data_IF_929886188910
#
_entry.id   IF_929886188910
#
_cell.length_a   1.000
_cell.length_b   1.000
_cell.length_c   1.000
_cell.angle_alpha   90.00
_cell.angle_beta   90.00
_cell.angle_gamma   90.00
#
_symmetry.space_group_name_H-M   'P 1'
#
loop_
_entity.id
_entity.type
_entity.pdbx_description
1 polymer ?
#
# COMPACT_ATOMS: atom_id res chain seq x y z
N UNK A 1 -1.21 3.87 17.77
CA UNK A 1 -0.90 3.00 16.72
C UNK A 1 -0.75 4.21 15.53
N UNK A 2 0.24 4.32 14.68
CA UNK A 2 0.42 4.67 13.52
C UNK A 2 -0.35 3.82 12.68
N UNK A 3 -0.90 3.97 11.61
CA UNK A 3 -1.31 2.86 10.43
C UNK A 3 -1.36 3.67 8.92
N UNK A 4 -1.14 2.77 8.45
CA UNK A 4 -0.17 3.24 6.79
C UNK A 4 -1.11 2.32 5.54
N UNK A 5 -1.67 2.79 4.46
CA UNK A 5 -2.37 2.36 3.64
C UNK A 5 -1.83 1.82 2.29
N UNK A 6 -1.28 0.96 1.76
CA UNK A 6 -0.66 0.80 0.52
C UNK A 6 -1.92 0.90 -0.37
N UNK A 7 -1.51 2.01 -1.88
CA UNK A 7 -2.50 1.44 -2.74
C UNK A 7 -2.28 1.29 -4.27
N UNK A 8 -2.60 0.65 -5.07
CA UNK A 8 -2.29 0.65 -6.61
C UNK A 8 -3.46 0.22 -7.27
N UNK A 9 -3.67 -0.47 -8.49
CA UNK A 9 -4.84 -0.56 -9.04
C UNK A 9 -5.30 -2.28 -8.54
N UNK A 10 -4.61 -2.99 -9.08
CA UNK A 10 -5.56 -3.83 -8.69
C UNK A 10 -5.12 -5.11 -7.40
N UNK A 11 -4.17 -4.17 -6.83
CA UNK A 11 -3.92 -4.99 -4.95
C UNK A 11 -3.52 -6.67 -4.80
N UNK A 12 -2.91 -6.58 -6.34
CA UNK A 12 -1.68 -7.82 -5.96
C UNK A 12 -0.24 -8.03 -6.43
N UNK A 13 -0.02 -6.85 -6.89
CA UNK A 13 1.10 -6.49 -7.09
C UNK A 13 2.17 -5.59 -6.06
N UNK A 14 1.77 -4.07 -6.71
CA UNK A 14 2.97 -3.06 -6.22
C UNK A 14 2.17 -2.90 -4.79
N UNK A 15 1.12 -2.95 -4.51
CA UNK A 15 0.28 -2.62 -3.04
C UNK A 15 0.80 -3.69 -1.60
N UNK A 16 0.46 -5.19 -2.06
CA UNK A 16 0.84 -5.73 -1.43
C UNK A 16 2.25 -6.57 -1.19
N UNK A 17 2.84 -5.77 -2.46
CA UNK A 17 4.53 -5.93 -2.36
C UNK A 17 5.22 -5.00 -1.11
N UNK A 18 4.37 -3.86 -1.22
CA UNK A 18 5.23 -2.60 -0.30
C UNK A 18 4.60 -2.87 1.34
N UNK A 19 3.65 -3.17 1.34
CA UNK A 19 2.57 -3.89 2.56
C UNK A 19 3.68 -4.89 3.61
N UNK A 20 3.69 -5.86 2.24
CA UNK A 20 4.94 -6.92 3.17
C UNK A 20 6.01 -6.52 3.54
N UNK A 21 6.55 -5.75 2.70
CA UNK A 21 8.16 -5.45 3.06
C UNK A 21 8.28 -4.26 4.35
N UNK A 22 7.13 -3.15 3.96
CA UNK A 22 7.28 -2.71 5.57
C UNK A 22 6.78 -3.21 6.63
N UNK A 23 5.84 -4.24 6.47
CA UNK A 23 6.00 -5.44 7.59
C UNK A 23 6.43 -5.86 8.13
N UNK A 24 7.60 -6.22 7.86
CA UNK A 24 8.38 -7.44 7.90
C UNK A 24 9.70 -5.80 8.70
N UNK A 25 9.84 -4.82 7.75
CA UNK A 25 10.55 -3.60 8.19
C UNK A 25 10.44 -3.47 9.74
N UNK A 26 9.16 -2.69 9.92
CA UNK A 26 8.73 -2.64 11.07
C UNK A 26 8.85 -3.66 12.04
N UNK A 27 8.70 -5.04 12.12
CA UNK A 27 9.03 -5.84 12.68
C UNK A 27 10.34 -5.66 13.25
N UNK A 28 11.21 -6.07 12.00
CA UNK A 28 12.42 -5.56 12.33
C UNK A 28 12.88 -5.22 13.04
N UNK A 29 12.72 -3.50 13.37
CA UNK A 29 12.54 -2.74 13.97
C UNK A 29 12.24 -2.44 15.40
N UNK A 30 11.70 -3.30 15.73
CA UNK A 30 10.57 -3.64 17.05
C UNK A 30 9.91 -3.08 17.43
N UNK A 31 9.05 -2.04 15.92
CA UNK A 31 7.86 -1.11 16.28
C UNK A 31 6.13 -1.68 15.59
N UNK A 32 6.15 -2.75 15.80
CA UNK A 32 4.92 -4.12 15.65
C UNK A 32 3.54 -3.23 16.32
N UNK A 33 4.28 -3.00 17.64
CA UNK A 33 3.27 -2.33 18.49
C UNK A 33 3.10 -1.05 17.85
N UNK A 34 3.29 -0.35 17.43
CA UNK A 34 3.07 1.25 16.95
C UNK A 34 2.76 1.20 15.67
N UNK A 35 2.99 0.95 14.71
CA UNK A 35 2.95 1.23 13.42
C UNK A 35 1.95 -0.19 13.01
N UNK A 36 0.93 -0.21 11.90
CA UNK A 36 0.17 -0.99 11.51
C UNK A 36 -0.12 -0.84 9.82
N UNK A 37 0.12 -1.78 8.97
CA UNK A 37 0.07 -1.89 7.51
C UNK A 37 -1.13 -2.70 7.02
N UNK A 38 -1.35 -1.93 5.84
CA UNK A 38 -2.37 -2.72 5.02
C UNK A 38 -2.02 -2.25 3.50
N UNK A 39 -2.86 -2.92 2.74
CA UNK A 39 -2.52 -2.98 1.63
C UNK A 39 -4.54 -2.96 0.54
N UNK A 40 -4.45 -1.60 -0.49
CA UNK A 40 -5.78 -1.83 -1.25
C UNK A 40 -5.71 -1.75 -1.94
N UNK A 41 -6.99 -1.80 -3.76
CA UNK A 41 -6.47 -1.72 -5.03
C UNK A 41 -7.53 -0.49 -4.98
N UNK A 42 -7.84 0.28 -5.79
CA UNK A 42 -8.54 1.43 -6.71
C UNK A 42 -9.84 0.89 -7.29
N UNK A 43 -9.32 -0.31 -7.74
CA UNK A 43 -10.70 -0.98 -8.67
C UNK A 43 -10.69 -2.57 -7.43
N UNK A 44 -11.71 -3.11 -8.22
CA UNK A 44 -12.67 -4.41 -7.56
C UNK A 44 -11.91 -5.93 -8.39
N UNK A 45 -11.12 -5.86 -9.16
CA UNK A 45 -11.04 -6.98 -9.96
C UNK A 45 -10.23 -7.74 -9.57
N UNK A 46 -9.76 -8.08 -7.77
CA UNK A 46 -9.24 -8.71 -7.78
C UNK A 46 -8.99 -9.26 -6.20
N UNK A 47 -10.44 -8.35 -5.75
CA UNK A 47 -11.21 -8.89 -4.60
C UNK A 47 -10.90 -10.45 -3.89
N UNK A 48 -10.12 -10.77 -2.31
CA UNK A 48 -10.12 -11.81 -2.31
C UNK A 48 -9.23 -12.84 -2.47
N UNK A 49 -8.31 -12.44 -3.89
CA UNK A 49 -7.81 -13.20 -4.12
C UNK A 49 -6.07 -12.70 -3.82
N UNK A 50 -4.67 -13.88 -3.61
CA UNK A 50 -3.82 -13.25 -3.28
C UNK A 50 -2.79 -12.67 -3.93
N UNK A 51 -1.27 -12.01 -3.95
CA UNK A 51 -0.84 -11.63 -4.62
C UNK A 51 -0.30 -12.48 -5.73
N UNK A 52 -0.15 -11.55 -6.61
CA UNK A 52 0.48 -12.40 -8.21
C UNK A 52 1.34 -13.15 -7.77
N UNK A 53 1.47 -14.35 -8.75
CA UNK A 53 2.95 -15.63 -8.22
C UNK A 53 3.92 -15.04 -8.41
N UNK A 54 4.76 -13.89 -9.64
CA UNK A 54 5.42 -13.27 -9.41
C UNK A 54 5.86 -12.37 -8.22
N UNK A 55 4.94 -11.67 -8.31
CA UNK A 55 5.47 -10.85 -6.96
C UNK A 55 5.93 -11.67 -5.34
N UNK A 56 4.61 -12.46 -5.56
CA UNK A 56 5.17 -13.71 -4.20
C UNK A 56 6.81 -14.03 -4.23
N UNK A 57 6.73 -14.65 -5.24
CA UNK A 57 8.11 -15.00 -5.86
C UNK A 57 9.49 -14.15 -5.57
N UNK A 58 9.04 -12.73 -5.65
CA UNK A 58 10.51 -11.84 -5.79
C UNK A 58 10.48 -11.50 -4.45
N UNK A 59 9.44 -11.24 -4.01
CA UNK A 59 9.52 -11.31 -2.47
C UNK A 59 9.89 -12.00 -1.52
N UNK A 60 9.69 -13.56 -1.98
CA UNK A 60 9.83 -14.42 -0.77
C UNK A 60 11.44 -14.69 -1.04
N UNK A 61 12.40 -14.44 -2.28
CA UNK A 61 13.62 -14.42 -2.57
C UNK A 61 14.65 -13.18 -2.15
N UNK A 62 13.65 -12.55 -1.18
CA UNK A 62 13.91 -11.04 -0.33
C UNK A 62 13.63 -11.90 1.14
N UNK A 63 13.27 -12.92 1.36
CA UNK A 63 13.16 -12.88 2.72
C UNK A 63 11.69 -12.67 3.04
N UNK A 64 10.61 -12.04 2.30
CA UNK A 64 9.62 -11.67 2.59
C UNK A 64 8.10 -12.16 1.85
N UNK A 65 7.25 -13.18 3.19
CA UNK A 65 6.26 -13.91 2.29
C UNK A 65 5.34 -12.94 3.02
N UNK A 66 4.29 -12.83 1.84
CA UNK A 66 3.13 -12.10 1.25
C UNK A 66 2.14 -12.90 0.89
N UNK A 67 2.38 -14.26 0.80
CA UNK A 67 1.16 -15.35 0.45
C UNK A 67 0.11 -15.55 1.69
N UNK A 68 0.08 -14.45 2.90
CA UNK A 68 -1.23 -14.43 3.43
C UNK A 68 -2.60 -13.07 2.77
N UNK A 69 -1.60 -12.35 2.22
CA UNK A 69 -2.38 -11.41 2.02
C UNK A 69 -3.65 -11.25 0.77
N UNK A 70 -4.15 -10.89 0.78
CA UNK A 70 -5.64 -10.33 0.10
C UNK A 70 -6.50 -9.42 -0.66
N UNK A 71 -6.62 -9.71 -1.46
CA UNK A 71 -6.79 -7.83 -2.57
C UNK A 71 -7.96 -7.92 -1.80
N UNK A 72 -8.25 -6.40 -1.77
CA UNK A 72 -9.26 -5.72 -0.99
C UNK A 72 -9.63 -4.27 -2.20
N UNK A 73 -10.75 -3.77 -1.81
CA UNK A 73 -11.01 -2.58 -2.39
C UNK A 73 -10.85 -1.14 -1.75
N UNK A 74 -10.28 -0.02 -2.18
CA UNK A 74 -10.34 1.09 -0.96
C UNK A 74 -11.90 1.35 -0.66
N UNK A 75 -11.96 2.10 0.08
CA UNK A 75 -13.11 2.23 1.08
C UNK A 75 -13.04 4.01 1.44
N UNK A 76 -14.28 5.24 1.17
CA UNK A 76 -13.67 6.36 1.79
C UNK A 76 -13.27 6.25 3.36
N UNK A 77 -13.91 5.09 4.12
CA UNK A 77 -13.40 4.93 5.59
C UNK A 77 -11.83 4.52 5.52
N UNK A 78 -11.04 4.30 4.50
CA UNK A 78 -9.51 4.31 5.11
C UNK A 78 -8.92 5.36 5.08
N UNK A 79 -9.91 6.41 4.55
CA UNK A 79 -8.84 7.72 4.76
C UNK A 79 -9.10 8.60 6.06
N UNK A 80 -10.15 7.86 6.78
CA UNK A 80 -10.09 7.71 8.19
C UNK A 80 -9.80 7.31 8.86
N UNK A 81 -9.24 6.00 8.81
CA UNK A 81 -8.81 4.79 9.82
C UNK A 81 -7.11 4.76 9.07
N UNK A 82 -7.01 5.11 8.41
CA UNK A 82 -5.47 5.14 8.19
C UNK A 82 -5.14 6.86 7.95
N UNK A 83 -3.59 6.98 8.73
CA UNK A 83 -2.82 8.05 9.20
C UNK A 83 -2.56 8.61 7.61
N UNK A 84 -1.56 7.29 6.89
CA UNK A 84 -1.17 7.84 5.46
C UNK A 84 -1.79 6.68 4.35
N UNK A 85 -2.28 7.49 3.24
CA UNK A 85 -2.59 6.61 2.17
C UNK A 85 -1.53 6.61 1.06
N UNK A 86 -0.81 5.42 0.82
CA UNK A 86 0.14 5.77 -0.59
C UNK A 86 -0.42 4.99 -1.78
N UNK A 87 -0.07 6.08 -2.48
CA UNK A 87 -0.40 5.75 -3.76
C UNK A 87 0.77 5.60 -4.82
N UNK A 88 0.94 4.30 -5.43
CA UNK A 88 1.93 3.75 -6.09
C UNK A 88 2.62 4.68 -7.44
N UNK A 89 1.61 5.36 -7.86
CA UNK A 89 1.95 6.56 -9.12
C UNK A 89 0.54 7.14 -9.00
N UNK A 90 0.87 8.07 -10.08
CA UNK A 90 -0.01 9.71 -10.51
C UNK A 90 -1.42 8.48 -10.28
N UNK A 91 -1.75 7.75 -11.41
CA UNK A 91 -2.96 7.46 -11.85
C UNK A 91 -3.95 6.60 -10.87
N UNK A 92 -3.15 6.05 -9.56
CA UNK A 92 -3.99 5.38 -8.47
C UNK A 92 -4.11 7.04 -7.68
N UNK A 93 -2.91 7.59 -7.41
CA UNK A 93 -3.38 8.72 -7.04
C UNK A 93 -4.99 9.54 -6.88
N UNK A 94 -5.26 10.28 -8.29
CA UNK A 94 -6.23 10.39 -9.02
C UNK A 94 -7.10 9.83 -8.63
N UNK A 95 -7.11 8.87 -9.06
CA UNK A 95 -8.79 7.87 -9.02
C UNK A 95 -8.68 7.98 -7.12
N UNK A 96 -7.57 7.84 -6.09
CA UNK A 96 -8.26 7.99 -5.06
C UNK A 96 -8.27 9.37 -4.12
N UNK A 97 -8.51 10.33 -5.15
CA UNK A 97 -8.64 11.64 -4.80
C UNK A 97 -10.07 12.14 -5.27
N UNK A 98 -11.01 10.89 -5.95
CA UNK A 98 -12.12 11.44 -6.37
C UNK A 98 -12.89 11.03 -4.71
N UNK A 99 -12.04 10.44 -4.46
CA UNK A 99 -13.53 9.53 -3.15
C UNK A 99 -12.43 9.67 -1.92
N UNK A 100 -11.39 10.85 -1.94
CA UNK A 100 -11.33 11.35 -0.52
C UNK A 100 -12.00 12.35 -0.17
N UNK A 101 -12.42 12.14 1.63
CA UNK A 101 -12.69 13.31 2.13
C UNK A 101 -11.71 14.41 1.86
N UNK A 102 -12.89 15.65 1.69
CA UNK A 102 -11.75 16.65 1.67
C UNK A 102 -10.83 16.93 3.02
N UNK A 103 -11.17 17.04 3.87
CA UNK A 103 -10.47 17.56 5.30
C UNK A 103 -10.08 16.27 5.42
N UNK A 104 -9.78 14.83 5.05
CA UNK A 104 -8.49 13.80 4.80
C UNK A 104 -7.47 14.21 3.75
N UNK A 105 -7.68 14.80 2.55
CA UNK A 105 -6.92 15.36 1.69
C UNK A 105 -5.58 15.15 1.66
N UNK A 106 -4.50 15.79 3.07
CA UNK A 106 -3.57 15.69 3.72
C UNK A 106 -2.87 14.47 3.96
N UNK A 107 -3.69 13.56 4.19
CA UNK A 107 -3.24 11.98 4.48
C UNK A 107 -3.19 11.01 2.90
N UNK A 108 -3.15 11.64 1.70
CA UNK A 108 -3.48 11.08 0.96
C UNK A 108 -1.17 11.69 -0.26
N UNK A 109 -1.00 10.43 -0.20
CA UNK A 109 0.24 11.24 -0.94
C UNK A 109 1.48 9.62 -2.14
N UNK A 110 1.74 10.38 -2.57
CA UNK A 110 2.43 9.58 -3.65
C UNK A 110 3.64 8.74 -2.62
N UNK A 111 3.67 7.30 -2.70
CA UNK A 111 4.34 6.39 -2.01
C UNK A 111 6.05 7.01 -2.10
N UNK A 112 6.70 7.55 -3.05
CA UNK A 112 7.87 7.85 -3.38
C UNK A 112 7.93 8.82 -3.23
N UNK A 113 7.47 9.86 -2.30
CA UNK A 113 7.18 11.39 -1.84
C UNK A 113 8.46 11.06 -0.84
N UNK A 114 8.50 9.56 -0.51
CA UNK A 114 8.80 9.11 1.01
C UNK A 114 10.24 9.24 0.80
N UNK A 115 11.16 8.55 -0.57
CA UNK A 115 12.14 8.35 -1.62
C UNK A 115 12.75 9.31 -2.04
N UNK A 116 13.36 10.88 -2.02
CA UNK A 116 13.50 11.74 -3.04
C UNK A 116 14.38 11.50 -3.59
N UNK A 117 15.41 10.80 -2.94
CA UNK A 117 17.20 10.48 -3.38
C UNK A 117 17.01 9.03 -4.89
N UNK A 118 15.57 8.88 -4.99
CA UNK A 118 15.31 7.49 -5.97
C UNK A 118 15.18 8.58 -7.28
N UNK A 119 14.46 9.89 -7.35
CA UNK A 119 14.70 10.85 -8.64
C UNK A 119 13.64 10.27 -8.92
N UNK A 120 12.65 9.02 -8.43
CA UNK A 120 11.32 9.01 -8.89
C UNK A 120 10.11 9.04 -8.19
N UNK A 121 8.97 9.53 -8.75
CA UNK A 121 7.54 9.68 -8.21
C UNK A 121 6.49 8.87 -8.37
N UNK A 122 7.08 7.57 -9.48
CA UNK A 122 5.60 6.97 -9.13
C UNK A 122 6.70 5.43 -9.04
N UNK A 123 6.13 4.20 -8.78
CA UNK A 123 6.46 3.05 -9.08
C UNK A 123 6.22 1.94 -10.25
N UNK A 124 6.97 1.54 -10.72
CA UNK A 124 6.72 0.93 -12.23
C UNK A 124 6.15 -0.14 -12.17
#
# INVERSE_FOLDING_TARGET
MIRVLFVCLGNICRSPTADGVFRALVAREGLAHAVATDSAGTADYHIGEPPDPRSRATALARGVDISDLRGRQVTPDDFIRFHYVLAMDRSNYNSLARVCPKDARDRLRLFLEFAPALELNEVP
#
